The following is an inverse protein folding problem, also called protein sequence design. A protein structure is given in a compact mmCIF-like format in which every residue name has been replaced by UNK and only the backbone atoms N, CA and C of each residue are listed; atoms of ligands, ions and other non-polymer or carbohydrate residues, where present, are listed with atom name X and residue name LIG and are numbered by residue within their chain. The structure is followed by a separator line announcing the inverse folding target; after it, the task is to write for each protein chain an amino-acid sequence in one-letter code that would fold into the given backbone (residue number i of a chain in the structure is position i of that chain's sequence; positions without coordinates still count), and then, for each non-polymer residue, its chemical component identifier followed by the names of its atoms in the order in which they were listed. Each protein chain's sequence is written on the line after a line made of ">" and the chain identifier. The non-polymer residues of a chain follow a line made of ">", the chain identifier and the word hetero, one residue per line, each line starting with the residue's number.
data_IF_187918542879
#
_entry.id   IF_187918542879
#
_cell.length_a   1.000
_cell.length_b   1.000
_cell.length_c   1.000
_cell.angle_alpha   90.00
_cell.angle_beta   90.00
_cell.angle_gamma   90.00
#
_symmetry.space_group_name_H-M   'P 1'
#
loop_
_entity.id
_entity.type
_entity.pdbx_description
1 polymer ?
#
# COMPACT_ATOMS: atom_id res chain seq x y z
N UNK A 1 -42.53 -9.96 -1.22
CA UNK A 1 -41.74 -11.38 -1.29
C UNK A 1 -40.67 -11.76 -2.43
N UNK A 2 -40.96 -11.25 -3.32
CA UNK A 2 -39.88 -11.53 -4.64
C UNK A 2 -39.17 -10.59 -4.39
N UNK A 3 -38.61 -9.56 -3.26
CA UNK A 3 -37.53 -8.92 -2.81
C UNK A 3 -36.55 -9.50 -2.31
N UNK A 4 -36.43 -10.57 -1.54
CA UNK A 4 -35.41 -11.31 -1.17
C UNK A 4 -34.43 -12.29 -2.17
N UNK A 5 -35.45 -12.72 -2.99
CA UNK A 5 -34.48 -13.73 -4.05
C UNK A 5 -33.63 -13.21 -4.43
N UNK A 6 -33.74 -11.92 -4.95
CA UNK A 6 -32.85 -10.93 -5.89
C UNK A 6 -31.52 -10.49 -5.11
N UNK A 7 -31.70 -10.30 -3.68
CA UNK A 7 -30.75 -10.01 -2.85
C UNK A 7 -29.64 -11.40 -2.41
N UNK A 8 -30.11 -12.58 -2.86
CA UNK A 8 -29.20 -13.56 -2.26
C UNK A 8 -28.46 -13.43 -4.05
N UNK A 9 -29.34 -13.45 -4.76
CA UNK A 9 -28.38 -13.96 -6.14
C UNK A 9 -26.90 -13.27 -6.54
N UNK A 10 -27.60 -11.24 -5.96
CA UNK A 10 -26.27 -10.21 -6.33
C UNK A 10 -24.94 -10.59 -5.56
N UNK A 11 -26.00 -11.49 -4.22
CA UNK A 11 -24.29 -11.93 -3.58
C UNK A 11 -23.66 -13.27 -3.81
N UNK A 12 -24.55 -13.60 -4.30
CA UNK A 12 -23.58 -14.93 -5.15
C UNK A 12 -22.72 -14.58 -5.93
N UNK A 13 -23.23 -13.63 -6.94
CA UNK A 13 -22.39 -12.91 -7.89
C UNK A 13 -21.10 -12.21 -7.20
N UNK A 14 -21.32 -11.76 -6.62
CA UNK A 14 -20.30 -10.58 -6.00
C UNK A 14 -18.99 -11.54 -5.57
N UNK A 15 -19.56 -12.50 -4.89
CA UNK A 15 -18.35 -13.79 -4.04
C UNK A 15 -18.11 -14.80 -5.11
N UNK A 16 -18.65 -14.68 -6.44
CA UNK A 16 -17.91 -15.64 -7.85
C UNK A 16 -16.98 -14.73 -8.49
N UNK A 17 -17.23 -13.03 -8.47
CA UNK A 17 -15.86 -12.69 -8.75
C UNK A 17 -14.86 -12.12 -8.30
N UNK A 18 -14.66 -12.33 -6.86
CA UNK A 18 -13.57 -12.05 -6.36
C UNK A 18 -11.88 -12.70 -6.24
N UNK A 19 -12.26 -13.81 -6.84
CA UNK A 19 -10.91 -14.67 -6.96
C UNK A 19 -10.11 -14.12 -7.93
N UNK A 20 -10.95 -13.21 -9.20
CA UNK A 20 -9.97 -13.12 -10.24
C UNK A 20 -8.92 -12.05 -10.35
N UNK A 21 -9.11 -10.90 -9.45
CA UNK A 21 -8.26 -9.72 -9.45
C UNK A 21 -7.19 -10.02 -8.38
N UNK A 22 -7.09 -11.11 -7.24
CA UNK A 22 -5.78 -10.98 -6.18
C UNK A 22 -5.72 -12.60 -6.41
N UNK A 23 -3.92 -12.23 -6.36
CA UNK A 23 -3.06 -13.06 -6.69
C UNK A 23 -2.27 -12.86 -5.75
N UNK A 24 -1.09 -13.98 -5.70
CA UNK A 24 0.36 -14.16 -5.35
C UNK A 24 0.52 -14.73 -5.60
N UNK A 25 2.83 -14.83 -6.02
CA UNK A 25 3.56 -16.04 -6.17
C UNK A 25 3.23 -16.67 -4.97
N UNK A 26 3.14 -17.96 -5.12
CA UNK A 26 3.13 -18.92 -4.14
C UNK A 26 4.48 -19.41 -3.60
N UNK A 27 5.25 -18.60 -3.41
CA UNK A 27 6.35 -19.33 -2.68
C UNK A 27 6.57 -18.97 -1.11
N UNK A 28 7.52 -19.65 -0.42
CA UNK A 28 8.16 -19.59 1.02
C UNK A 28 8.31 -17.94 1.22
N UNK A 29 9.02 -17.76 0.01
CA UNK A 29 9.94 -16.13 0.17
C UNK A 29 9.11 -15.52 -0.49
N UNK A 30 8.11 -15.30 -1.33
CA UNK A 30 6.97 -14.20 -2.05
C UNK A 30 6.27 -13.99 -0.44
N UNK A 31 5.56 -14.70 0.12
CA UNK A 31 4.83 -14.86 1.36
C UNK A 31 5.69 -14.32 2.71
N UNK A 32 6.76 -14.68 2.68
CA UNK A 32 7.70 -13.70 3.62
C UNK A 32 7.96 -12.55 3.28
N UNK A 33 8.28 -12.07 1.93
CA UNK A 33 8.65 -10.76 1.51
C UNK A 33 7.28 -9.54 1.58
N UNK A 34 6.12 -10.21 1.27
CA UNK A 34 4.82 -9.63 1.24
C UNK A 34 4.61 -9.39 2.69
N UNK A 35 4.68 -10.37 3.25
CA UNK A 35 4.77 -10.06 4.81
C UNK A 35 4.72 -8.74 5.19
N UNK A 36 6.43 -8.88 4.92
CA UNK A 36 7.34 -8.02 5.64
C UNK A 36 6.71 -6.29 5.08
N UNK A 37 6.68 -6.62 3.58
CA UNK A 37 5.69 -5.12 3.00
C UNK A 37 4.74 -4.95 3.73
N UNK A 38 3.85 -5.63 3.99
CA UNK A 38 2.83 -5.07 4.91
C UNK A 38 2.88 -4.69 5.77
N UNK A 39 3.94 -4.73 6.93
CA UNK A 39 4.39 -4.81 7.91
C UNK A 39 4.95 -2.90 7.96
N UNK A 40 6.29 -2.77 6.67
CA UNK A 40 6.68 -1.59 6.32
C UNK A 40 5.24 -0.60 6.20
N UNK A 41 4.15 -1.04 5.26
CA UNK A 41 3.46 0.14 4.64
C UNK A 41 1.96 0.63 6.18
N UNK A 42 2.12 -0.57 7.13
CA UNK A 42 1.52 -0.15 8.48
C UNK A 42 2.14 0.65 9.13
N UNK A 43 3.69 0.54 9.12
CA UNK A 43 4.85 1.31 9.89
C UNK A 43 4.20 3.02 9.64
N UNK A 44 4.28 2.58 8.16
CA UNK A 44 4.07 4.20 7.57
C UNK A 44 2.77 4.89 8.14
N UNK A 45 2.11 4.19 8.27
CA UNK A 45 0.72 4.84 8.29
C UNK A 45 0.12 5.03 10.48
N UNK A 46 1.05 4.41 10.68
CA UNK A 46 1.11 4.87 12.21
C UNK A 46 1.94 5.71 12.48
N UNK A 47 3.02 6.02 11.76
CA UNK A 47 3.89 7.33 11.69
C UNK A 47 2.91 8.57 11.08
N UNK A 48 2.46 8.43 9.98
CA UNK A 48 1.87 10.04 9.89
C UNK A 48 1.16 10.58 10.91
N UNK A 49 0.53 9.84 11.78
CA UNK A 49 -0.24 10.15 13.18
C UNK A 49 0.78 10.79 14.33
N UNK A 50 2.16 10.77 13.92
CA UNK A 50 2.84 11.03 15.19
C UNK A 50 3.84 12.61 15.67
N UNK A 51 3.62 12.87 14.63
CA UNK A 51 3.95 14.10 13.97
C UNK A 51 3.09 15.59 14.56
N UNK A 52 3.66 16.10 15.41
CA UNK A 52 3.01 17.57 16.06
C UNK A 52 2.74 18.56 14.66
N UNK A 53 1.67 19.09 15.14
CA UNK A 53 1.31 20.54 13.91
C UNK A 53 2.38 21.76 14.23
N UNK A 54 3.12 21.83 12.97
CA UNK A 54 3.89 22.77 13.00
C UNK A 54 5.47 22.03 13.04
N UNK A 55 6.07 21.28 13.16
CA UNK A 55 7.46 20.38 13.63
C UNK A 55 7.50 19.80 12.11
N UNK A 56 8.23 21.07 11.52
CA UNK A 56 8.54 20.76 10.63
C UNK A 56 9.66 19.81 10.28
N UNK A 57 10.59 19.93 10.78
CA UNK A 57 11.99 19.21 11.31
C UNK A 57 11.53 17.53 11.43
N UNK A 58 10.36 17.29 12.74
CA UNK A 58 10.22 16.44 12.70
C UNK A 58 9.19 15.67 11.19
N UNK A 59 8.32 16.50 10.56
CA UNK A 59 7.81 16.01 9.26
C UNK A 59 8.70 15.49 8.14
N UNK A 60 9.52 16.70 8.00
CA UNK A 60 11.11 15.75 6.87
C UNK A 60 11.35 14.70 7.32
N UNK A 61 11.89 14.29 8.79
CA UNK A 61 12.38 12.94 8.97
C UNK A 61 11.66 12.03 8.98
N UNK A 62 10.32 12.33 9.23
CA UNK A 62 9.47 11.02 9.28
C UNK A 62 9.16 10.64 7.73
N UNK A 63 9.15 12.13 6.92
CA UNK A 63 8.75 11.75 5.48
C UNK A 63 10.29 11.06 4.96
N UNK A 64 11.34 10.80 5.20
CA UNK A 64 12.39 10.62 4.90
C UNK A 64 12.23 9.04 5.45
N UNK A 65 11.98 8.49 6.43
CA UNK A 65 12.23 7.18 6.90
C UNK A 65 10.32 6.68 5.98
N UNK A 66 9.68 7.02 5.94
CA UNK A 66 8.14 6.85 4.88
C UNK A 66 8.66 6.10 4.20
N UNK A 67 9.29 7.03 3.16
CA UNK A 67 10.39 7.05 1.54
C UNK A 67 10.56 5.53 1.40
N UNK A 68 11.93 5.24 2.56
CA UNK A 68 12.53 4.40 2.68
C UNK A 68 12.03 2.79 3.22
N UNK A 69 11.28 3.03 3.61
CA UNK A 69 9.89 1.91 4.18
C UNK A 69 9.22 1.56 2.58
N UNK A 70 8.83 2.48 2.18
CA UNK A 70 7.79 2.25 1.08
C UNK A 70 8.52 1.98 0.03
N UNK A 71 10.12 2.43 -0.30
CA UNK A 71 10.65 1.81 -1.64
C UNK A 71 11.01 0.56 -1.11
N UNK A 72 10.93 0.04 -0.02
CA UNK A 72 11.25 -1.24 0.09
C UNK A 72 10.34 -2.35 0.17
N UNK A 73 9.06 -1.61 0.68
CA UNK A 73 7.90 -2.69 0.17
C UNK A 73 7.30 -2.78 -0.56
N UNK A 74 7.79 -1.66 -1.89
CA UNK A 74 7.42 -1.67 -3.31
C UNK A 74 7.77 -3.17 -4.60
N UNK A 75 9.00 -3.41 -4.15
CA UNK A 75 9.96 -4.51 -4.41
C UNK A 75 9.15 -5.81 -4.48
N UNK A 76 8.75 -6.46 -2.87
CA UNK A 76 8.10 -7.31 -3.16
C UNK A 76 6.53 -7.18 -3.91
N UNK A 77 5.52 -6.07 -3.73
CA UNK A 77 4.43 -5.98 -4.64
C UNK A 77 4.70 -6.47 -5.58
N UNK A 78 6.01 -5.52 -6.53
CA UNK A 78 5.83 -6.23 -7.91
C UNK A 78 6.32 -7.15 -8.11
N UNK A 79 7.07 -7.84 -7.72
CA UNK A 79 7.75 -9.40 -7.71
C UNK A 79 6.85 -10.68 -7.60
N UNK A 80 6.13 -10.13 -6.51
CA UNK A 80 5.14 -11.17 -5.59
C UNK A 80 3.46 -10.80 -5.97
N UNK A 81 3.15 -10.09 -6.12
CA UNK A 81 1.96 -9.53 -6.29
C UNK A 81 1.21 -10.44 -8.04
N UNK A 82 0.48 -10.71 -8.60
CA UNK A 82 0.27 -10.77 -9.82
C UNK A 82 -1.45 -10.42 -9.94
N UNK A 83 -1.66 -10.24 -11.20
CA UNK A 83 -2.97 -9.89 -11.78
C UNK A 83 -3.22 -8.19 -11.37
N UNK A 84 -4.64 -7.72 -11.16
CA UNK A 84 -5.09 -6.52 -11.21
C UNK A 84 -4.36 -6.08 -10.11
N UNK A 85 -4.33 -6.50 -8.62
CA UNK A 85 -3.97 -6.03 -7.71
C UNK A 85 -2.32 -6.00 -8.26
N UNK A 86 -1.35 -6.18 -8.72
CA UNK A 86 -0.44 -6.49 -8.59
C UNK A 86 -0.45 -4.61 -9.37
N UNK A 87 -1.09 -4.60 -10.40
CA UNK A 87 -0.77 -3.30 -10.96
C UNK A 87 -1.69 -2.02 -10.16
N UNK A 88 -2.37 -2.21 -9.61
CA UNK A 88 -3.15 -1.20 -8.72
C UNK A 88 -1.90 -0.54 -7.59
N UNK A 89 -1.84 -1.88 -6.66
CA UNK A 89 -1.01 -1.43 -5.80
C UNK A 89 0.62 -1.10 -6.07
N UNK A 90 1.20 -1.46 -7.09
CA UNK A 90 2.24 -0.72 -7.39
C UNK A 90 2.32 0.25 -8.20
N UNK A 91 1.33 0.87 -8.87
CA UNK A 91 1.23 2.67 -8.78
C UNK A 91 0.93 3.52 -8.03
N UNK A 92 -0.09 2.53 -6.89
CA UNK A 92 -0.57 3.29 -5.35
C UNK A 92 0.95 3.84 -4.87
N UNK A 93 1.55 2.48 -4.95
CA UNK A 93 2.70 2.64 -4.27
C UNK A 93 4.22 3.64 -4.78
N UNK A 94 4.00 3.79 -6.29
CA UNK A 94 4.67 4.61 -6.97
C UNK A 94 4.33 5.82 -6.53
N UNK A 95 2.83 6.12 -6.89
CA UNK A 95 2.39 7.65 -6.91
C UNK A 95 2.58 8.20 -5.35
N UNK A 96 2.67 7.41 -4.24
CA UNK A 96 3.03 8.03 -2.76
C UNK A 96 4.66 8.10 -2.76
N UNK A 97 5.34 7.38 -2.84
CA UNK A 97 6.55 7.69 -3.54
C UNK A 97 6.92 9.10 -3.95
N UNK A 98 6.24 9.09 -5.48
CA UNK A 98 6.96 10.45 -5.97
C UNK A 98 6.29 11.58 -5.23
N UNK A 99 5.10 11.60 -4.38
CA UNK A 99 4.53 12.79 -3.64
C UNK A 99 5.61 12.99 -2.81
N UNK A 100 6.17 12.11 -1.85
CA UNK A 100 7.12 12.17 -0.96
C UNK A 100 8.65 12.97 -1.33
N UNK A 101 9.04 12.32 -2.33
CA UNK A 101 10.00 12.78 -2.92
C UNK A 101 9.92 14.16 -3.47
N UNK A 102 8.82 14.22 -3.87
CA UNK A 102 8.61 16.29 -4.55
C UNK A 102 8.51 16.79 -2.90
N UNK A 103 8.18 16.47 -2.20
CA UNK A 103 7.65 17.12 -0.86
C UNK A 103 9.11 17.33 -0.26
N UNK A 104 9.97 16.25 -0.03
CA UNK A 104 11.47 16.39 0.18
C UNK A 104 12.26 17.24 -0.71
N UNK A 105 12.42 17.43 -1.89
CA UNK A 105 13.11 18.28 -2.64
C UNK A 105 12.30 19.68 -2.48
N UNK A 106 11.50 19.70 -2.43
CA UNK A 106 10.95 21.46 -2.12
C UNK A 106 11.13 22.11 -0.70
N UNK A 107 10.73 21.22 0.63
CA UNK A 107 10.52 21.54 1.09
C UNK A 107 11.39 21.11 2.68
N UNK A 108 12.24 20.22 2.14
CA UNK A 108 12.93 19.31 3.37
C UNK A 108 14.84 19.36 3.18
N UNK A 109 14.53 20.42 2.14
CA UNK A 109 16.31 20.75 1.57
C UNK A 109 16.88 21.09 3.18
N UNK A 110 18.27 20.93 3.40
CA UNK A 110 18.89 21.24 4.66
C UNK A 110 18.21 21.20 5.82
N UNK A 111 17.47 20.56 6.06
CA UNK A 111 16.44 19.68 7.41
C UNK A 111 16.52 18.65 7.76
#
# INVERSE_FOLDING_TARGET
>A
MTRTAARLTILAVILGASPAGAGIVDTYECRRDLAMADRLVHGVRLRENSVQQGDFVGLCRLLRRNLEDMVRARDPMARCMTGRDQGENVAQMDASIGDIRYVLARHCQGR
#
